data_IF_210905867280
#
_entry.id   IF_210905867280
#
_cell.length_a   1.000
_cell.length_b   1.000
_cell.length_c   1.000
_cell.angle_alpha   90.00
_cell.angle_beta   90.00
_cell.angle_gamma   90.00
#
_symmetry.space_group_name_H-M   'P 1'
#
loop_
_entity.id
_entity.type
_entity.pdbx_description
1 polymer ?
#
# COMPACT_ATOMS: atom_id res chain seq x y z
N UNK A 1 -1.67 17.56 7.97
CA UNK A 1 -1.88 16.29 8.17
C UNK A 1 -1.28 15.61 9.45
N UNK A 2 -1.76 14.55 10.22
CA UNK A 2 -1.91 13.96 11.81
C UNK A 2 -0.02 13.34 11.21
N UNK A 3 0.74 12.98 12.97
CA UNK A 3 1.88 12.23 12.26
C UNK A 3 1.44 10.93 12.76
N UNK A 4 1.76 9.80 11.77
CA UNK A 4 1.20 8.90 11.47
C UNK A 4 1.91 7.87 12.88
N UNK A 5 3.02 8.47 13.41
CA UNK A 5 3.74 7.70 14.27
C UNK A 5 2.79 8.13 15.62
N UNK A 6 1.78 8.89 16.20
CA UNK A 6 1.09 8.57 16.65
C UNK A 6 -0.06 7.61 16.53
N UNK A 7 -0.09 7.04 15.82
CA UNK A 7 -1.29 5.88 15.65
C UNK A 7 -1.07 4.75 16.78
N UNK A 8 -1.79 4.09 17.47
CA UNK A 8 -1.64 2.95 18.20
C UNK A 8 -0.94 1.71 17.81
N UNK A 9 -0.98 1.91 16.20
CA UNK A 9 0.01 0.51 15.64
C UNK A 9 1.47 0.77 15.39
N UNK A 10 1.55 2.10 15.58
CA UNK A 10 2.88 2.64 15.20
C UNK A 10 3.47 2.63 16.81
N UNK A 11 3.21 2.59 17.53
CA UNK A 11 3.76 2.34 18.86
C UNK A 11 4.73 1.39 19.26
N UNK A 12 4.28 0.33 18.90
CA UNK A 12 5.25 -1.05 19.34
C UNK A 12 6.52 -1.33 18.34
N UNK A 13 6.65 -0.47 17.21
CA UNK A 13 7.59 -0.67 15.95
C UNK A 13 8.61 1.00 16.43
N UNK A 14 8.29 2.22 17.23
CA UNK A 14 8.87 3.30 16.97
C UNK A 14 10.10 3.08 16.81
N UNK A 15 11.09 2.36 17.38
CA UNK A 15 12.78 2.26 17.21
C UNK A 15 12.71 1.93 15.74
N UNK A 16 12.06 1.09 15.15
CA UNK A 16 11.92 0.19 13.61
C UNK A 16 12.55 1.83 12.76
N UNK A 17 11.37 3.12 12.97
CA UNK A 17 11.55 3.90 12.57
C UNK A 17 12.52 4.45 12.74
N UNK A 18 13.04 5.06 13.50
CA UNK A 18 14.19 5.72 13.95
C UNK A 18 15.36 5.23 13.94
N UNK A 19 15.71 3.92 13.69
CA UNK A 19 16.76 2.95 12.94
C UNK A 19 16.92 3.15 11.70
N UNK A 20 16.18 3.57 11.11
CA UNK A 20 15.50 3.49 9.62
C UNK A 20 16.07 5.32 9.30
N UNK A 21 15.74 6.08 9.96
CA UNK A 21 15.86 7.53 9.75
C UNK A 21 17.47 7.81 10.09
N UNK A 22 18.02 6.92 10.87
CA UNK A 22 19.48 7.30 11.47
C UNK A 22 20.60 6.53 10.51
N UNK A 23 19.86 5.47 9.83
CA UNK A 23 20.54 4.84 8.65
C UNK A 23 20.49 5.87 7.50
N UNK A 24 19.07 6.03 7.00
CA UNK A 24 18.71 7.23 5.80
C UNK A 24 19.97 8.60 5.82
N UNK A 25 20.00 8.84 6.89
CA UNK A 25 21.00 9.66 7.33
C UNK A 25 22.53 9.91 6.89
N UNK A 26 23.00 8.65 6.23
CA UNK A 26 24.23 8.12 5.75
C UNK A 26 25.32 8.79 4.68
N UNK A 27 26.50 9.40 4.40
CA UNK A 27 26.43 9.84 3.35
C UNK A 27 26.48 8.84 1.67
N UNK A 28 26.19 7.73 2.12
CA UNK A 28 26.28 6.91 0.68
C UNK A 28 25.46 5.82 1.22
N UNK A 29 24.23 6.46 0.27
CA UNK A 29 23.06 5.57 0.46
C UNK A 29 22.81 4.02 -0.92
N UNK A 30 22.05 3.58 -0.98
CA UNK A 30 21.31 2.74 -2.00
C UNK A 30 19.96 2.45 -1.70
N UNK A 31 19.09 2.34 -2.35
CA UNK A 31 17.89 1.82 -2.02
C UNK A 31 17.45 0.87 -2.63
N UNK A 32 17.18 -0.39 -2.30
CA UNK A 32 17.38 -1.40 -3.20
C UNK A 32 15.58 -2.39 -2.89
N UNK A 33 14.95 -2.98 -3.60
CA UNK A 33 13.64 -3.17 -3.75
C UNK A 33 13.80 -3.89 -4.89
N UNK A 34 12.37 -4.79 -5.01
CA UNK A 34 12.39 -6.04 -6.11
C UNK A 34 11.16 -5.24 -6.79
N UNK A 35 11.20 -5.75 -8.10
CA UNK A 35 10.11 -5.50 -8.97
C UNK A 35 8.36 -5.62 -8.71
N UNK A 36 8.05 -5.66 -7.48
CA UNK A 36 6.85 -5.90 -7.13
C UNK A 36 6.40 -4.56 -6.70
N UNK A 37 4.64 -4.59 -6.90
CA UNK A 37 3.74 -3.75 -6.82
C UNK A 37 4.22 -2.44 -5.17
N UNK A 38 4.01 -3.95 -4.27
CA UNK A 38 3.92 -3.79 -2.77
C UNK A 38 5.89 -3.34 -2.53
N UNK A 39 7.13 -3.25 -3.61
CA UNK A 39 8.21 -2.70 -3.08
C UNK A 39 8.18 -1.28 -3.98
N UNK A 40 7.75 -1.22 -4.54
CA UNK A 40 7.96 -0.22 -5.25
C UNK A 40 7.38 1.35 -5.23
N UNK A 41 5.67 0.64 -4.15
CA UNK A 41 5.15 1.70 -3.87
C UNK A 41 6.06 2.10 -2.52
N UNK A 42 6.36 1.27 -1.61
CA UNK A 42 7.04 1.63 -0.45
C UNK A 42 8.68 2.09 -0.59
N UNK A 43 9.12 1.90 -1.90
CA UNK A 43 10.48 3.10 -2.62
C UNK A 43 10.16 4.26 -2.86
N UNK A 44 9.31 4.49 -3.23
CA UNK A 44 8.35 5.77 -4.00
C UNK A 44 7.96 6.53 -2.34
N UNK A 45 7.73 6.09 -1.29
CA UNK A 45 7.62 6.90 -0.26
C UNK A 45 9.36 7.04 0.14
N UNK A 46 9.76 6.60 0.11
CA UNK A 46 11.23 6.99 1.14
C UNK A 46 11.97 7.91 -0.20
N UNK A 47 11.92 7.72 -1.56
CA UNK A 47 12.65 8.39 -2.13
C UNK A 47 11.80 10.02 -2.10
N UNK A 48 10.79 9.52 -1.97
CA UNK A 48 10.00 10.96 -2.21
C UNK A 48 10.59 12.19 -0.89
N UNK A 49 10.88 11.64 0.12
CA UNK A 49 11.38 12.17 1.39
C UNK A 49 12.40 12.80 1.23
N UNK A 50 13.83 11.77 0.47
CA UNK A 50 14.99 12.07 0.34
C UNK A 50 15.10 13.18 -0.80
N UNK A 51 14.51 13.19 -1.77
CA UNK A 51 14.29 14.07 -2.85
C UNK A 51 13.66 15.23 -2.18
N UNK A 52 12.91 15.43 -1.80
CA UNK A 52 12.19 16.62 -0.76
C UNK A 52 13.56 17.39 0.70
N UNK A 53 14.50 16.27 0.82
CA UNK A 53 15.16 16.89 1.74
C UNK A 53 16.65 17.40 0.65
N UNK A 54 16.72 16.81 -0.35
CA UNK A 54 18.03 17.32 -1.02
C UNK A 54 19.58 16.19 -0.48
N UNK A 55 18.36 14.84 0.19
CA UNK A 55 19.77 13.35 0.40
C UNK A 55 19.45 12.68 -0.57
N UNK A 56 21.39 12.46 -1.35
CA UNK A 56 21.73 11.46 -2.73
C UNK A 56 21.67 10.65 -2.11
N UNK A 57 20.96 9.84 -3.26
CA UNK A 57 21.09 8.42 -3.32
C UNK A 57 21.17 7.69 -4.57
N UNK A 58 21.55 6.49 -4.45
CA UNK A 58 21.18 5.19 -5.77
C UNK A 58 19.84 4.46 -5.09
N UNK A 59 19.72 3.85 -6.60
CA UNK A 59 18.12 3.34 -6.75
C UNK A 59 18.78 1.94 -7.35
N UNK A 60 18.47 1.24 -6.90
CA UNK A 60 18.29 -0.29 -7.53
C UNK A 60 17.14 -1.83 -7.54
N UNK A 61 16.74 -1.55 -8.43
CA UNK A 61 15.23 -2.33 -9.09
C UNK A 61 15.54 -4.05 -9.03
N UNK A 62 15.72 -5.18 -8.25
CA UNK A 62 16.02 -6.38 -8.77
C UNK A 62 14.72 -6.91 -9.46
N UNK A 63 14.81 -7.84 -9.61
CA UNK A 63 13.67 -8.78 -10.55
C UNK A 63 12.85 -9.13 -9.44
N UNK A 64 11.46 -9.36 -9.84
CA UNK A 64 9.98 -9.55 -8.86
C UNK A 64 10.67 -10.41 -8.17
N UNK A 65 9.69 -10.74 -7.20
CA UNK A 65 10.24 -12.02 -5.67
C UNK A 65 9.65 -13.04 -6.79
N UNK A 66 8.70 -13.40 -7.49
CA UNK A 66 8.46 -14.58 -8.08
C UNK A 66 9.46 -14.84 -8.96
N UNK A 67 10.85 -14.01 -9.41
CA UNK A 67 11.41 -14.56 -10.47
C UNK A 67 12.80 -14.99 -9.47
N UNK A 68 13.01 -14.86 -7.79
CA UNK A 68 14.17 -15.16 -7.69
C UNK A 68 14.29 -16.42 -6.76
N UNK A 69 14.59 -17.52 -6.97
CA UNK A 69 14.52 -18.99 -6.76
C UNK A 69 14.55 -18.52 -4.73
N UNK A 70 13.53 -19.59 -4.40
CA UNK A 70 13.66 -19.40 -2.73
C UNK A 70 14.61 -19.67 -1.94
N UNK A 71 15.58 -20.41 -2.33
CA UNK A 71 16.53 -20.57 -1.52
C UNK A 71 17.70 -19.71 -1.91
N UNK A 72 17.36 -18.85 -2.53
CA UNK A 72 18.62 -17.53 -2.95
C UNK A 72 18.21 -16.61 -1.78
N UNK A 73 19.34 -16.67 -0.92
CA UNK A 73 19.35 -15.66 0.26
C UNK A 73 20.28 -14.67 0.22
N UNK A 74 21.18 -14.54 -1.12
CA UNK A 74 22.44 -13.43 -1.74
C UNK A 74 22.28 -12.91 -2.53
N UNK A 75 20.76 -12.51 -2.47
CA UNK A 75 20.62 -11.47 -3.92
C UNK A 75 20.38 -9.82 -3.27
N UNK A 76 20.71 -9.50 -1.52
CA UNK A 76 21.09 -8.03 -1.34
C UNK A 76 22.55 -7.96 -2.32
N UNK A 77 21.94 -6.36 -3.10
CA UNK A 77 23.92 -6.57 -3.49
C UNK A 77 24.61 -6.00 -2.66
N UNK A 78 25.89 -6.26 -2.88
CA UNK A 78 26.83 -6.08 -1.39
C UNK A 78 27.68 -4.62 -3.45
N UNK A 79 28.00 -3.58 -2.56
CA UNK A 79 28.62 -2.43 -2.86
C UNK A 79 29.62 -1.51 -1.59
N UNK A 80 30.69 -1.45 -1.82
CA UNK A 80 31.88 -1.24 -0.84
C UNK A 80 31.58 0.17 -1.12
N UNK A 81 31.51 0.90 0.33
CA UNK A 81 31.37 2.08 0.75
C UNK A 81 29.81 2.58 0.50
N UNK A 82 28.92 1.94 0.36
CA UNK A 82 27.78 2.49 0.51
C UNK A 82 26.98 1.52 1.25
N UNK A 83 25.94 2.21 2.08
CA UNK A 83 24.90 1.82 3.02
C UNK A 83 23.57 1.33 2.00
N UNK A 84 23.16 -0.01 2.51
CA UNK A 84 22.10 -0.31 1.87
C UNK A 84 21.03 -0.34 2.55
N UNK A 85 19.60 0.13 2.01
CA UNK A 85 18.16 0.13 2.68
C UNK A 85 17.47 -1.12 2.03
N UNK A 86 17.54 -2.18 2.06
CA UNK A 86 16.70 -3.46 1.20
C UNK A 86 15.18 -3.31 2.09
N UNK A 87 14.36 -3.30 1.19
CA UNK A 87 13.07 -3.21 1.35
C UNK A 87 12.54 -4.75 0.50
N UNK A 88 12.38 -5.63 2.14
CA UNK A 88 11.85 -6.89 2.24
C UNK A 88 10.03 -7.21 2.07
N UNK A 89 9.36 -6.82 1.16
CA UNK A 89 7.74 -6.98 1.78
C UNK A 89 7.40 -8.31 1.90
N UNK A 90 8.22 -9.23 1.14
CA UNK A 90 8.31 -10.77 1.48
C UNK A 90 8.70 -11.31 2.39
N UNK A 91 8.99 -10.53 3.97
CA UNK A 91 10.14 -11.48 4.25
C UNK A 91 10.86 -12.55 4.26
N UNK A 92 11.71 -12.30 2.80
CA UNK A 92 12.56 -13.20 2.12
C UNK A 92 14.20 -13.45 3.36
N UNK A 93 14.29 -12.27 4.04
CA UNK A 93 15.68 -12.28 4.11
C UNK A 93 15.67 -12.60 5.77
N UNK A 94 16.14 -13.30 6.02
CA UNK A 94 16.46 -13.62 7.63
C UNK A 94 17.81 -12.93 8.21
N UNK A 95 18.52 -12.02 7.73
CA UNK A 95 19.69 -11.81 8.09
C UNK A 95 20.16 -10.86 7.37
N UNK A 96 19.90 -9.60 7.12
CA UNK A 96 20.75 -8.86 6.17
C UNK A 96 22.15 -8.92 6.28
N UNK A 97 23.20 -8.59 5.31
CA UNK A 97 24.75 -8.08 5.22
C UNK A 97 24.85 -7.34 6.20
N UNK A 98 26.20 -7.02 6.93
CA UNK A 98 26.26 -5.97 8.01
C UNK A 98 26.31 -4.45 7.51
N UNK A 99 26.12 -4.30 6.25
CA UNK A 99 26.48 -2.87 5.56
C UNK A 99 24.60 -2.51 5.28
N UNK A 100 23.31 -3.67 6.10
CA UNK A 100 22.51 -3.31 4.95
C UNK A 100 21.82 -3.38 5.85
N UNK A 101 20.91 -2.29 5.97
CA UNK A 101 19.44 -2.44 6.52
C UNK A 101 18.12 -3.08 6.30
N UNK A 102 17.44 -3.59 6.58
CA UNK A 102 16.40 -4.67 6.60
C UNK A 102 15.14 -4.09 7.08
N UNK A 103 14.38 -3.39 5.81
CA UNK A 103 12.86 -3.37 6.30
C UNK A 103 11.98 -4.03 5.64
N UNK A 104 11.55 -4.73 7.01
CA UNK A 104 10.54 -6.18 6.51
C UNK A 104 9.19 -5.49 7.74
N UNK A 105 8.34 -6.71 7.28
CA UNK A 105 6.66 -6.25 7.41
C UNK A 105 7.20 -6.36 9.22
N UNK A 106 6.58 -6.00 10.50
CA UNK A 106 6.50 -5.98 11.38
C UNK A 106 5.63 -6.55 11.99
N UNK A 107 5.17 -7.49 13.34
CA UNK A 107 4.19 -8.11 13.69
C UNK A 107 4.12 -6.95 15.16
N UNK A 108 2.22 -6.51 15.38
CA UNK A 108 2.10 -5.49 16.11
C UNK A 108 0.82 -6.59 16.93
N UNK A 109 0.63 -6.50 17.90
CA UNK A 109 -0.66 -6.29 18.86
C UNK A 109 -1.27 -4.91 18.90
N UNK A 110 -2.73 -4.78 18.62
CA UNK A 110 -3.24 -3.64 19.08
C UNK A 110 -4.58 -3.16 19.49
N UNK A 111 -5.02 -2.61 19.90
CA UNK A 111 -6.04 -2.37 20.29
C UNK A 111 -6.89 -1.71 20.28
N UNK A 112 -8.20 -1.59 19.49
CA UNK A 112 -9.15 -0.91 19.14
C UNK A 112 -9.82 0.17 20.11
N UNK A 113 -9.86 1.69 20.18
CA UNK A 113 -10.49 2.60 21.08
C UNK A 113 -11.95 2.12 22.42
N UNK A 114 -12.34 1.15 21.43
CA UNK A 114 -13.72 0.88 22.25
C UNK A 114 -13.80 -0.99 22.49
N UNK A 115 -12.97 -0.88 22.22
CA UNK A 115 -12.27 -2.91 22.53
C UNK A 115 -11.07 -3.09 23.46
N UNK A 116 -11.67 -3.97 24.53
CA UNK A 116 -10.10 -3.78 25.34
C UNK A 116 -9.56 -5.68 25.05
N UNK A 117 -9.67 -6.11 23.79
CA UNK A 117 -9.56 -7.46 23.11
C UNK A 117 -8.30 -6.63 22.30
N UNK A 118 -7.03 -7.12 22.62
CA UNK A 118 -5.93 -7.07 21.65
C UNK A 118 -6.27 -8.00 19.94
N UNK A 119 -5.69 -7.13 19.41
CA UNK A 119 -5.96 -7.80 17.94
C UNK A 119 -4.67 -7.99 17.04
N UNK A 120 -3.63 -9.65 16.66
CA UNK A 120 -2.77 -9.06 16.03
C UNK A 120 -2.92 -8.60 14.84
N UNK A 121 -2.08 -7.97 14.25
CA UNK A 121 -1.68 -7.69 12.99
C UNK A 121 -0.39 -7.40 12.54
N UNK A 122 -0.42 -7.04 11.48
CA UNK A 122 1.52 -6.46 10.65
C UNK A 122 1.36 -4.98 10.44
N UNK A 123 2.32 -4.27 10.48
CA UNK A 123 2.78 -3.11 9.63
C UNK A 123 3.52 -3.71 8.67
N UNK A 124 3.29 -3.52 7.32
CA UNK A 124 4.11 -3.79 5.94
C UNK A 124 4.82 -2.74 5.61
N UNK A 125 5.87 -3.47 4.91
CA UNK A 125 7.25 -1.65 4.69
C UNK A 125 6.05 -1.11 3.75
N UNK A 126 5.18 -0.88 3.22
CA UNK A 126 4.80 0.60 3.08
C UNK A 126 3.92 1.39 3.42
N UNK A 127 4.17 0.94 4.92
CA UNK A 127 3.19 2.00 6.25
C UNK A 127 4.35 2.02 6.81
N UNK A 128 4.98 1.30 7.49
CA UNK A 128 6.57 1.55 7.76
C UNK A 128 7.49 2.67 6.82
N UNK A 129 7.75 2.69 5.35
CA UNK A 129 8.25 3.54 4.82
C UNK A 129 7.46 4.94 4.52
N UNK A 130 6.14 4.95 4.33
CA UNK A 130 5.31 6.21 4.53
C UNK A 130 5.30 7.21 5.91
N UNK A 131 5.42 6.12 7.53
CA UNK A 131 5.87 6.80 8.44
C UNK A 131 7.36 7.35 8.76
N UNK A 132 8.33 6.62 8.10
CA UNK A 132 10.02 7.23 7.82
C UNK A 132 9.74 8.40 7.00
N UNK A 133 9.21 8.38 5.47
CA UNK A 133 9.10 9.58 4.90
C UNK A 133 8.80 10.73 5.78
N UNK A 134 7.36 11.09 6.20
CA UNK A 134 6.67 11.56 7.16
C UNK A 134 7.55 12.20 8.07
N UNK A 135 8.21 11.84 8.50
CA UNK A 135 9.36 11.83 10.12
C UNK A 135 10.36 12.47 9.29
N UNK A 136 11.06 11.97 7.83
CA UNK A 136 12.09 12.69 7.62
C UNK A 136 11.40 14.22 7.12
N UNK A 137 10.22 14.24 5.88
CA UNK A 137 10.42 15.73 5.15
C UNK A 137 8.50 15.63 5.75
N UNK A 138 8.42 16.07 6.65
CA UNK A 138 6.67 16.27 7.16
C UNK A 138 5.90 17.20 6.56
N UNK A 139 7.07 18.10 5.58
CA UNK A 139 6.61 19.47 4.94
C UNK A 139 6.36 19.34 3.09
N UNK A 140 7.72 17.77 3.42
CA UNK A 140 7.78 17.64 1.89
C UNK A 140 6.63 17.75 0.94
N UNK A 141 6.62 18.22 -0.62
CA UNK A 141 5.86 18.36 -1.55
C UNK A 141 5.47 17.19 -1.98
N UNK A 142 6.63 16.05 -2.29
CA UNK A 142 6.19 14.53 -2.51
C UNK A 142 5.53 13.81 -2.07
N UNK A 143 6.15 14.05 -0.55
CA UNK A 143 6.25 13.29 0.60
C UNK A 143 4.52 13.09 0.68
N UNK A 144 3.66 14.62 1.00
CA UNK A 144 2.60 15.17 1.18
C UNK A 144 1.98 14.23 0.16
N UNK A 145 2.49 14.29 -1.38
CA UNK A 145 1.17 13.63 -2.46
C UNK A 145 1.02 12.17 -2.29
N UNK A 146 2.00 11.66 -1.97
CA UNK A 146 2.23 10.24 -1.45
C UNK A 146 1.41 9.87 -0.50
N UNK A 147 0.45 10.24 0.72
CA UNK A 147 0.08 10.13 2.19
C UNK A 147 -0.83 9.55 1.46
N UNK A 148 -2.25 9.24 0.46
CA UNK A 148 -3.26 8.79 0.37
C UNK A 148 -2.90 7.01 0.23
N UNK A 149 -1.78 6.60 -0.33
CA UNK A 149 -1.29 5.26 -0.72
C UNK A 149 -0.44 4.73 0.47
N UNK A 150 -0.70 4.81 1.55
CA UNK A 150 0.30 4.35 3.18
C UNK A 150 -0.58 2.97 2.99
N UNK A 151 -1.74 3.11 3.52
CA UNK A 151 -2.28 1.40 3.63
C UNK A 151 -2.21 0.83 2.24
N UNK A 152 -1.76 1.20 1.15
CA UNK A 152 -1.79 -0.04 0.41
C UNK A 152 -1.45 -0.95 0.33
N UNK A 153 -0.08 -0.82 1.00
CA UNK A 153 0.39 -2.17 1.34
C UNK A 153 -0.04 -3.22 2.47
N UNK A 154 -1.17 -2.27 3.24
CA UNK A 154 -1.64 -3.60 3.76
C UNK A 154 -2.96 -4.43 3.16
N UNK A 155 -3.58 -3.35 1.83
CA UNK A 155 -4.30 -4.23 0.66
C UNK A 155 -3.74 -4.83 0.15
N UNK A 156 -2.22 -4.76 -0.16
CA UNK A 156 -1.55 -5.68 -1.05
C UNK A 156 -1.12 -7.03 -0.55
N UNK A 157 -1.38 -7.21 0.82
CA UNK A 157 -0.86 -8.11 2.22
C UNK A 157 -1.78 -9.40 1.79
N UNK A 158 -1.85 -10.65 1.89
CA UNK A 158 -2.61 -11.82 2.17
C UNK A 158 -4.09 -11.88 3.39
N UNK A 159 -3.32 -10.89 4.20
CA UNK A 159 -4.13 -10.77 5.36
C UNK A 159 -5.66 -10.71 5.56
N UNK A 160 -6.60 -10.10 4.78
CA UNK A 160 -7.65 -9.66 4.01
C UNK A 160 -7.98 -10.91 3.77
N UNK A 161 -7.47 -11.96 2.82
CA UNK A 161 -7.94 -12.81 2.07
C UNK A 161 -8.43 -14.33 3.16
N UNK A 162 -7.94 -13.90 4.57
CA UNK A 162 -8.86 -14.87 5.48
C UNK A 162 -9.39 -14.17 6.59
N UNK A 163 -8.74 -13.15 6.77
CA UNK A 163 -9.93 -12.63 8.09
C UNK A 163 -9.42 -10.65 8.44
N UNK A 164 -10.14 -10.28 9.12
CA UNK A 164 -9.99 -8.53 9.23
C UNK A 164 -8.67 -8.48 9.63
N UNK A 165 -8.32 -7.65 8.67
CA UNK A 165 -6.97 -6.71 8.94
C UNK A 165 -7.39 -5.65 9.67
N UNK A 166 -7.01 -5.80 11.39
CA UNK A 166 -6.77 -4.73 12.16
C UNK A 166 -5.81 -3.55 11.52
N UNK A 167 -4.85 -3.95 11.21
CA UNK A 167 -3.79 -3.02 10.47
C UNK A 167 -4.56 -1.73 9.53
N UNK A 168 -5.02 -2.48 8.44
CA UNK A 168 -5.93 -1.77 7.37
C UNK A 168 -6.86 -1.02 7.54
N UNK A 169 -8.01 -1.32 9.13
CA UNK A 169 -9.13 -0.84 9.18
C UNK A 169 -8.83 0.48 10.04
N UNK A 170 -7.58 0.31 10.74
CA UNK A 170 -7.24 1.73 11.58
C UNK A 170 -6.19 2.56 9.97
N UNK A 171 -5.19 2.13 9.63
CA UNK A 171 -5.04 2.93 8.50
C UNK A 171 -6.01 3.72 8.24
N UNK A 172 -7.11 2.68 7.16
CA UNK A 172 -8.17 3.77 6.54
C UNK A 172 -9.03 4.67 7.56
N UNK A 173 -8.68 4.29 8.30
CA UNK A 173 -10.10 5.18 9.53
C UNK A 173 -9.17 6.47 9.44
N UNK A 174 -7.52 6.44 10.30
CA UNK A 174 -7.06 7.10 10.16
C UNK A 174 -6.73 8.27 9.24
N UNK A 175 -6.27 7.63 7.97
CA UNK A 175 -6.38 8.63 7.17
C UNK A 175 -7.80 9.54 6.41
N UNK A 176 -8.82 8.66 6.59
CA UNK A 176 -9.92 9.39 6.58
C UNK A 176 -10.46 10.66 7.35
N UNK A 177 -9.92 10.11 8.71
CA UNK A 177 -10.33 11.06 9.92
C UNK A 177 -9.47 12.46 9.49
N UNK A 178 -8.22 12.39 8.81
CA UNK A 178 -7.46 13.60 8.86
C UNK A 178 -7.55 14.37 7.38
N UNK A 179 -8.87 13.61 6.31
CA UNK A 179 -9.08 14.17 5.19
C UNK A 179 -8.19 13.84 4.27
N UNK A 180 -7.15 12.76 4.51
CA UNK A 180 -6.27 12.30 3.12
C UNK A 180 -6.72 11.69 1.79
N UNK A 181 -7.79 10.93 2.50
CA UNK A 181 -9.13 9.74 1.77
C UNK A 181 -10.32 9.81 2.24
N UNK A 182 -11.55 9.80 1.24
CA UNK A 182 -12.72 9.00 1.69
C UNK A 182 -12.94 7.60 1.53
N UNK A 183 -14.04 7.30 2.72
CA UNK A 183 -14.23 5.53 2.53
C UNK A 183 -15.55 6.20 1.82
N UNK A 184 -16.09 5.42 0.88
CA UNK A 184 -17.51 5.17 0.23
C UNK A 184 -17.43 4.03 -0.21
N UNK A 185 -19.07 3.67 -0.39
CA UNK A 185 -19.04 2.36 -0.89
C UNK A 185 -19.56 2.06 -2.37
N UNK A 186 -18.58 1.31 -3.45
CA UNK A 186 -18.86 0.87 -4.36
C UNK A 186 -19.98 1.75 -5.68
N UNK A 187 -20.62 2.40 -5.15
CA UNK A 187 -21.50 2.81 -6.20
C UNK A 187 -21.45 4.18 -6.34
N UNK A 188 -20.66 4.91 -5.21
CA UNK A 188 -20.24 6.12 -4.80
C UNK A 188 -18.54 6.69 -5.68
N UNK A 189 -18.09 5.55 -6.21
CA UNK A 189 -16.52 5.49 -7.05
C UNK A 189 -17.20 5.41 -8.70
N UNK A 190 -16.84 6.31 -9.04
CA UNK A 190 -17.76 6.42 -11.01
C UNK A 190 -16.62 5.31 -11.64
N UNK A 191 -15.13 5.30 -11.71
CA UNK A 191 -14.76 4.61 -12.46
C UNK A 191 -13.97 3.11 -11.36
N UNK A 192 -15.22 2.88 -11.04
CA UNK A 192 -14.58 1.29 -10.04
C UNK A 192 -14.56 -0.18 -11.14
N UNK A 193 -13.54 -0.62 -10.96
CA UNK A 193 -13.14 -1.90 -11.05
C UNK A 193 -13.69 -3.32 -10.46
N UNK A 194 -14.64 -4.22 -10.74
CA UNK A 194 -15.37 -5.69 -10.20
C UNK A 194 -14.49 -6.81 -10.18
N UNK A 195 -13.87 -6.35 -11.39
CA UNK A 195 -12.57 -7.84 -11.60
C UNK A 195 -12.26 -8.93 -10.88
N UNK A 196 -11.96 -7.96 -9.38
CA UNK A 196 -11.17 -8.55 -8.45
C UNK A 196 -12.55 -9.16 -7.62
N UNK A 197 -14.11 -8.96 -7.81
CA UNK A 197 -14.42 -9.90 -7.63
C UNK A 197 -15.16 -10.75 -8.28
N UNK A 198 -15.28 -12.27 -8.41
CA UNK A 198 -15.44 -12.69 -9.24
C UNK A 198 -16.81 -13.34 -9.43
N UNK A 199 -17.78 -13.20 -9.30
CA UNK A 199 -19.34 -12.91 -9.36
C UNK A 199 -19.74 -11.55 -9.52
N UNK A 200 -19.17 -10.49 -9.58
CA UNK A 200 -19.26 -9.22 -9.69
C UNK A 200 -19.77 -8.88 -11.07
N UNK A 201 -21.62 -7.97 -10.91
CA UNK A 201 -21.79 -7.69 -12.61
C UNK A 201 -21.31 -6.28 -12.87
N UNK A 202 -20.45 -5.64 -13.61
CA UNK A 202 -20.01 -4.94 -13.98
C UNK A 202 -21.80 -3.89 -14.52
N UNK A 203 -22.56 -4.42 -14.84
CA UNK A 203 -23.32 -4.15 -15.78
C UNK A 203 -24.63 -3.54 -14.63
N UNK A 204 -24.68 -4.40 -13.46
CA UNK A 204 -25.37 -4.27 -12.57
C UNK A 204 -24.95 -2.84 -11.66
N UNK A 205 -23.61 -2.68 -11.22
CA UNK A 205 -22.85 -1.71 -10.45
C UNK A 205 -23.37 -0.70 -11.58
N UNK A 206 -23.01 -0.80 -12.98
CA UNK A 206 -23.32 0.78 -13.67
C UNK A 206 -25.37 0.96 -13.28
N UNK A 207 -25.67 0.58 -13.40
CA UNK A 207 -27.20 0.81 -13.25
C UNK A 207 -27.62 1.08 -11.60
N UNK A 208 -27.36 0.05 -10.71
CA UNK A 208 -26.71 0.68 -9.10
C UNK A 208 -26.24 2.37 -9.03
N UNK A 209 -25.24 2.59 -9.49
CA UNK A 209 -24.35 4.39 -9.66
C UNK A 209 -25.46 5.23 -10.46
N UNK A 210 -26.15 4.46 -11.45
CA UNK A 210 -27.05 5.63 -11.69
C UNK A 210 -28.56 5.99 -10.73
N UNK A 211 -28.98 5.05 -10.26
CA UNK A 211 -29.93 5.20 -9.36
C UNK A 211 -29.99 5.54 -7.92
N UNK A 212 -27.98 5.47 -7.63
CA UNK A 212 -27.36 5.69 -6.20
C UNK A 212 -28.15 7.04 -5.24
N UNK A 213 -27.61 8.08 -6.35
CA UNK A 213 -28.59 9.41 -6.22
C UNK A 213 -29.48 9.36 -5.51
N UNK A 214 -30.74 9.16 -6.20
CA UNK A 214 -32.06 9.38 -5.77
C UNK A 214 -32.49 8.19 -5.20
N UNK A 215 -31.81 7.12 -4.27
CA UNK A 215 -31.89 6.30 -2.63
C UNK A 215 -31.75 7.21 -1.40
N UNK A 216 -32.62 6.73 -0.96
CA UNK A 216 -32.20 6.69 0.86
C UNK A 216 -31.24 5.84 1.34
N UNK A 217 -31.11 6.08 2.73
CA UNK A 217 -30.36 4.91 3.33
C UNK A 217 -31.10 3.74 3.50
N UNK A 218 -31.75 3.68 3.83
CA UNK A 218 -32.48 1.90 3.77
C UNK A 218 -32.62 0.98 2.18
N UNK A 219 -32.86 1.75 0.85
CA UNK A 219 -32.51 1.89 0.13
C UNK A 219 -31.11 1.19 -0.28
N UNK A 220 -30.14 2.54 -0.34
CA UNK A 220 -28.93 1.99 -0.09
C UNK A 220 -28.59 0.60 0.59
N UNK A 221 -28.88 0.56 1.20
CA UNK A 221 -28.68 -0.48 2.36
C UNK A 221 -28.74 -1.65 1.79
N UNK A 222 -30.09 -2.07 1.17
CA UNK A 222 -30.86 -3.00 0.66
C UNK A 222 -30.06 -3.22 -1.14
N UNK A 223 -29.67 -2.21 -1.69
CA UNK A 223 -29.60 -2.60 -2.81
C UNK A 223 -28.04 -2.65 -2.29
N UNK A 224 -27.28 -2.75 -1.81
CA UNK A 224 -25.67 -3.39 -1.30
C UNK A 224 -25.66 -4.36 -1.49
N UNK A 225 -26.71 -5.01 -0.22
CA UNK A 225 -27.26 -6.43 0.08
C UNK A 225 -27.47 -7.43 -1.08
N UNK A 226 -28.65 -6.77 -1.71
CA UNK A 226 -28.84 -7.51 -3.01
C UNK A 226 -27.74 -7.61 -4.21
N UNK A 227 -26.77 -6.33 -4.25
CA UNK A 227 -25.75 -6.57 -5.47
C UNK A 227 -24.70 -7.82 -4.11
N UNK A 228 -24.21 -7.77 -3.32
CA UNK A 228 -23.12 -8.45 -2.47
C UNK A 228 -23.81 -10.13 -2.81
N UNK A 229 -25.17 -10.33 -2.40
CA UNK A 229 -25.70 -11.93 -2.30
C UNK A 229 -24.96 -12.74 -3.45
N UNK A 230 -25.09 -12.55 -4.49
CA UNK A 230 -24.10 -13.59 -5.06
C UNK A 230 -22.54 -13.90 -4.84
N UNK A 231 -21.66 -12.64 -4.35
CA UNK A 231 -20.57 -12.52 -4.18
C UNK A 231 -20.24 -13.22 -3.22
N UNK A 232 -21.10 -13.76 -1.91
CA UNK A 232 -20.86 -14.58 -1.00
C UNK A 232 -20.54 -16.01 -1.01
N UNK A 233 -20.76 -16.29 -2.24
CA UNK A 233 -20.82 -17.56 -2.75
C UNK A 233 -19.35 -17.68 -3.83
N UNK A 234 -18.73 -16.64 -3.98
CA UNK A 234 -17.42 -16.88 -4.88
C UNK A 234 -16.54 -17.35 -3.64
N UNK A 235 -15.93 -18.29 -4.49
CA UNK A 235 -14.22 -18.64 -4.28
C UNK A 235 -13.06 -17.92 -3.88
N UNK A 236 -12.27 -17.91 -3.02
CA UNK A 236 -11.23 -16.89 -3.47
C UNK A 236 -11.44 -15.55 -2.17
N UNK A 237 -12.44 -15.23 -1.93
CA UNK A 237 -12.81 -13.81 -1.60
C UNK A 237 -13.57 -14.54 0.00
N UNK A 238 -12.70 -13.64 0.65
CA UNK A 238 -13.06 -13.78 1.93
C UNK A 238 -14.16 -12.55 2.07
N UNK A 239 -15.31 -12.77 3.35
CA UNK A 239 -16.02 -11.82 3.99
C UNK A 239 -15.68 -10.54 3.91
N UNK A 240 -14.20 -10.69 4.37
CA UNK A 240 -13.62 -9.39 5.35
C UNK A 240 -13.19 -8.56 3.66
N UNK A 241 -12.56 -9.36 2.95
CA UNK A 241 -12.19 -8.45 1.71
C UNK A 241 -13.30 -7.78 0.65
N UNK A 242 -14.42 -8.92 0.81
CA UNK A 242 -15.73 -8.46 0.01
C UNK A 242 -16.05 -7.25 1.01
N UNK A 243 -16.13 -6.68 2.36
CA UNK A 243 -16.83 -5.55 2.48
C UNK A 243 -15.89 -4.61 2.48
N UNK A 244 -14.29 -4.68 2.59
CA UNK A 244 -13.54 -3.22 2.17
C UNK A 244 -14.04 -3.09 0.30
N UNK A 245 -13.87 -3.92 -0.35
CA UNK A 245 -14.57 -3.88 -1.78
C UNK A 245 -15.87 -2.80 -1.86
N UNK A 246 -16.79 -3.75 -0.95
CA UNK A 246 -18.48 -2.97 -0.93
C UNK A 246 -18.58 -1.99 -0.70
N UNK A 247 -18.31 -1.65 0.37
CA UNK A 247 -19.01 -0.83 1.74
C UNK A 247 -18.12 0.23 1.67
N UNK A 248 -16.43 0.08 1.65
CA UNK A 248 -15.61 1.14 2.40
C UNK A 248 -14.09 1.22 1.35
N UNK A 249 -14.18 1.45 -0.06
CA UNK A 249 -13.87 2.00 -0.89
C UNK A 249 -12.94 3.40 -0.14
N UNK A 250 -11.64 3.27 -0.48
CA UNK A 250 -10.83 4.13 -0.34
C UNK A 250 -10.57 4.97 -1.60
N UNK A 251 -10.82 6.43 -1.58
CA UNK A 251 -11.00 6.95 -2.94
C UNK A 251 -10.07 8.60 -2.39
N UNK A 252 -9.25 8.85 -3.41
CA UNK A 252 -8.26 10.32 -2.63
C UNK A 252 -9.54 11.00 -3.83
N UNK A 253 -9.69 12.31 -2.41
CA UNK A 253 -10.73 13.48 -2.80
C UNK A 253 -10.60 13.83 -4.54
N UNK A 254 -11.61 14.50 -4.89
CA UNK A 254 -11.45 14.89 -6.34
C UNK A 254 -10.96 13.53 -7.02
N UNK A 255 -10.87 12.55 -6.91
CA UNK A 255 -10.59 11.27 -8.38
C UNK A 255 -11.88 10.40 -8.58
N UNK A 256 -11.72 10.19 -9.59
CA UNK A 256 -13.08 9.40 -10.15
C UNK A 256 -13.35 8.15 -9.58
N UNK A 257 -11.93 7.47 -9.53
CA UNK A 257 -11.45 5.95 -8.99
C UNK A 257 -10.85 5.48 -7.32
N UNK A 258 -11.28 4.93 -7.27
CA UNK A 258 -10.87 4.21 -5.75
C UNK A 258 -9.37 3.39 -6.12
N UNK A 259 -8.66 3.58 -4.77
CA UNK A 259 -7.11 2.59 -4.38
C UNK A 259 -7.21 1.08 -5.44
N UNK A 260 -7.93 0.61 -4.48
CA UNK A 260 -7.99 -0.96 -4.82
C UNK A 260 -8.39 -1.25 -6.21
N UNK A 261 -9.42 -0.41 -7.12
CA UNK A 261 -8.99 -0.32 -8.36
C UNK A 261 -7.78 0.09 -9.15
N UNK A 262 -6.87 1.00 -8.56
CA UNK A 262 -5.76 1.43 -9.34
C UNK A 262 -4.90 0.31 -8.79
N UNK A 263 -4.97 -0.14 -7.94
CA UNK A 263 -3.53 -1.42 -7.26
C UNK A 263 -4.11 -2.50 -8.68
N UNK A 264 -5.13 -3.06 -8.56
CA UNK A 264 -5.32 -4.09 -9.67
C UNK A 264 -5.70 -3.84 -10.83
N UNK A 265 -5.77 -2.54 -11.43
CA UNK A 265 -5.41 -2.38 -12.89
C UNK A 265 -3.53 -2.44 -13.06
N UNK A 266 -3.09 -1.88 -11.96
CA UNK A 266 -1.53 -2.32 -11.65
C UNK A 266 -0.98 -3.63 -11.74
N UNK A 267 -1.44 -4.48 -11.26
CA UNK A 267 -0.92 -5.58 -10.94
C UNK A 267 -1.68 -6.35 -12.07
N UNK A 268 -2.50 -6.06 -12.77
CA UNK A 268 -2.81 -6.97 -14.57
C UNK A 268 -1.99 -6.43 -15.41
N UNK A 269 -1.89 -5.39 -15.02
CA UNK A 269 -0.83 -4.29 -16.21
C UNK A 269 0.53 -5.37 -15.90
N UNK A 270 1.26 -5.77 -14.61
CA UNK A 270 2.43 -6.08 -14.62
C UNK A 270 2.77 -7.13 -15.14
N UNK A 271 4.19 -6.96 -15.70
CA UNK A 271 4.55 -7.47 -16.88
C UNK A 271 5.07 -9.14 -16.06
N UNK A 272 5.11 -10.20 -16.94
CA UNK A 272 5.26 -11.59 -16.62
C UNK A 272 7.06 -11.97 -16.45
N UNK A 273 7.34 -11.16 -17.85
CA UNK A 273 9.21 -11.11 -17.65
C UNK A 273 9.44 -10.32 -16.54
N UNK A 274 11.05 -11.28 -16.30
CA UNK A 274 11.53 -10.37 -15.23
C UNK A 274 12.26 -8.85 -15.52
N UNK A 275 12.82 -8.97 -16.52
CA UNK A 275 13.44 -7.71 -17.47
C UNK A 275 12.11 -6.48 -17.39
N UNK A 276 11.29 -6.70 -18.05
CA UNK A 276 10.21 -5.73 -18.42
C UNK A 276 9.17 -5.31 -17.04
N UNK A 277 9.59 -6.28 -16.35
CA UNK A 277 8.85 -5.83 -14.61
C UNK A 277 9.80 -5.14 -14.25
N UNK A 278 11.18 -5.05 -14.40
CA UNK A 278 12.33 -4.23 -13.59
C UNK A 278 11.88 -2.34 -14.14
N UNK A 279 12.12 -2.76 -15.65
CA UNK A 279 11.91 -1.97 -16.64
C UNK A 279 10.24 -0.93 -15.93
N UNK A 280 9.49 -1.44 -16.01
CA UNK A 280 8.04 -0.89 -15.95
C UNK A 280 8.21 -0.88 -14.47
N UNK A 281 8.64 -1.27 -13.34
CA UNK A 281 8.25 -0.75 -12.12
C UNK A 281 9.71 0.13 -11.74
N UNK A 282 10.47 0.51 -12.72
CA UNK A 282 11.39 1.99 -12.54
C UNK A 282 10.33 2.94 -13.18
N UNK A 283 9.94 2.98 -14.46
CA UNK A 283 8.56 3.62 -15.23
C UNK A 283 7.39 4.31 -13.95
N UNK A 284 7.18 2.91 -13.47
CA UNK A 284 5.47 3.22 -12.53
C UNK A 284 6.14 4.53 -11.32
N UNK A 285 7.63 4.52 -10.66
CA UNK A 285 8.26 5.11 -9.55
C UNK A 285 8.47 5.95 -9.81
N UNK A 286 9.00 6.63 -11.19
CA UNK A 286 9.47 7.74 -11.71
C UNK A 286 8.03 8.87 -11.48
N UNK A 287 6.99 7.94 -12.13
CA UNK A 287 5.37 8.51 -12.67
C UNK A 287 5.03 9.07 -11.09
N UNK A 288 5.81 8.08 -9.93
CA UNK A 288 5.07 8.29 -8.48
C UNK A 288 5.43 9.19 -8.46
N UNK A 289 6.77 9.73 -8.12
CA UNK A 289 7.46 10.56 -7.69
C UNK A 289 7.63 12.09 -8.41
N UNK A 290 6.96 12.31 -9.39
CA UNK A 290 6.59 13.34 -10.32
C UNK A 290 5.03 13.17 -10.39
N UNK A 291 4.20 12.73 -10.08
CA UNK A 291 2.98 13.07 -9.98
C UNK A 291 2.48 13.17 -8.70
N UNK A 292 2.98 12.09 -7.70
CA UNK A 292 2.21 11.64 -6.41
C UNK A 292 1.52 11.18 -6.93
N UNK A 293 0.83 10.28 -7.94
CA UNK A 293 -0.07 9.39 -8.42
C UNK A 293 0.61 7.75 -8.89
N UNK A 294 -0.22 6.83 -8.56
CA UNK A 294 -0.31 5.80 -8.83
C UNK A 294 -0.97 5.31 -10.52
N UNK A 295 -0.27 5.77 -11.33
CA UNK A 295 -0.72 5.93 -12.69
C UNK A 295 0.31 5.01 -13.30
N UNK A 296 0.02 3.93 -14.53
CA UNK A 296 0.79 3.96 -15.81
C UNK A 296 1.71 5.05 -16.48
N UNK A 297 3.27 5.13 -16.66
CA UNK A 297 3.81 5.93 -16.95
C UNK A 297 2.89 6.07 -18.83
N UNK A 298 2.59 7.25 -19.01
CA UNK A 298 2.45 7.38 -19.79
C UNK A 298 3.82 8.28 -20.98
N UNK A 299 4.46 7.49 -21.69
CA UNK A 299 5.51 7.78 -22.46
C UNK A 299 5.44 8.52 -23.58
#
# INVERSE_FOLDING_TARGET
>A
MKDLRTAPFFKPIDGVVDDAISFLQSNSLMLVATADLHSIIALGFLESALLDKGVSYSRRILPPSSHIPPDETSFIPEQAGSNILFIDAFSRVEAPPKEAFLLASKHVEVEFNHSTTKRRGSVDVVLQSSAIAFAIAPKGERTKRCRPYSGCGQWLMESLDTTMDPIHTMIRDYLRDEGTIQVCPLPEVEDASVEMMPLASPRRLQRLQKLWKDLDASSRAQALSEYSLPLLSSEGLSTARLEELIWKRMKIPNTATDLATILHRLLKMWPQDADDAVIHAGRLLDEFLRSGRLTPSTD
#
